data_IF_758494003564
#
_entry.id   IF_758494003564
#
_cell.length_a   1.000
_cell.length_b   1.000
_cell.length_c   1.000
_cell.angle_alpha   90.00
_cell.angle_beta   90.00
_cell.angle_gamma   90.00
#
_symmetry.space_group_name_H-M   'P 1'
#
loop_
_entity.id
_entity.type
_entity.pdbx_description
1 polymer ?
#
# COMPACT_ATOMS: atom_id res chain seq x y z
N UNK A 1 -2.72 -11.55 -17.84
CA UNK A 1 -1.61 -10.73 -17.69
C UNK A 1 -2.12 -10.14 -16.07
N UNK A 2 -0.99 -9.70 -14.70
CA UNK A 2 -1.69 -9.08 -14.45
C UNK A 2 -1.58 -7.61 -14.75
N UNK A 3 -2.62 -7.11 -14.06
CA UNK A 3 -3.43 -6.85 -14.96
C UNK A 3 -2.59 -4.75 -14.80
N UNK A 4 -1.91 -4.65 -15.51
CA UNK A 4 -1.11 -3.13 -15.68
C UNK A 4 0.56 -3.06 -14.92
N UNK A 5 0.69 -4.38 -14.32
CA UNK A 5 2.46 -4.50 -14.40
C UNK A 5 2.73 -3.83 -15.38
N UNK A 6 3.67 -3.19 -16.24
CA UNK A 6 4.96 -2.66 -16.72
C UNK A 6 5.55 -3.60 -17.60
N UNK A 7 5.77 -3.70 -18.84
CA UNK A 7 6.54 -4.37 -19.42
C UNK A 7 7.14 -4.14 -20.85
N UNK A 8 8.44 -4.20 -20.65
CA UNK A 8 9.20 -3.39 -21.65
C UNK A 8 10.16 -4.41 -21.81
N UNK A 9 10.31 -4.70 -23.58
CA UNK A 9 11.07 -5.50 -24.45
C UNK A 9 11.23 -7.26 -23.70
N UNK A 10 9.28 -7.49 -23.02
CA UNK A 10 9.26 -8.24 -22.90
C UNK A 10 9.31 -9.23 -21.50
N UNK A 11 10.69 -8.17 -20.71
CA UNK A 11 10.73 -7.73 -18.89
C UNK A 11 9.50 -7.29 -18.02
N UNK A 12 9.09 -7.83 -17.22
CA UNK A 12 8.29 -6.83 -16.58
C UNK A 12 9.09 -5.77 -15.24
N UNK A 13 8.63 -4.94 -15.32
CA UNK A 13 9.30 -3.72 -14.34
C UNK A 13 8.70 -4.37 -12.49
N UNK A 14 9.54 -4.92 -12.46
CA UNK A 14 9.01 -5.16 -10.95
C UNK A 14 9.93 -6.35 -10.83
N UNK A 15 10.27 -5.78 -9.20
CA UNK A 15 11.02 -6.75 -8.26
C UNK A 15 10.66 -7.36 -6.72
N UNK A 16 10.56 -8.40 -6.47
CA UNK A 16 10.25 -8.71 -4.76
C UNK A 16 11.39 -9.20 -4.26
N UNK A 17 11.61 -9.14 -2.94
CA UNK A 17 12.44 -10.06 -1.76
C UNK A 17 11.74 -11.03 -1.69
N UNK A 18 12.81 -12.55 -1.50
CA UNK A 18 12.55 -13.31 -0.64
C UNK A 18 10.79 -14.16 -1.63
N UNK A 19 9.96 -13.40 -2.03
CA UNK A 19 9.10 -14.00 -1.91
C UNK A 19 8.26 -13.50 -3.79
N UNK A 20 7.86 -14.51 -3.97
CA UNK A 20 7.11 -13.85 -5.75
C UNK A 20 6.17 -13.48 -5.57
N UNK A 21 5.53 -12.09 -5.99
CA UNK A 21 3.72 -11.52 -6.34
C UNK A 21 3.06 -12.95 -6.74
N UNK A 22 2.22 -12.69 -6.72
CA UNK A 22 1.23 -13.53 -6.56
C UNK A 22 0.74 -13.71 -8.40
N UNK A 23 1.22 -13.57 -9.11
CA UNK A 23 1.19 -13.30 -10.38
C UNK A 23 2.61 -13.63 -11.46
N UNK A 24 3.53 -13.62 -10.18
CA UNK A 24 5.01 -14.06 -10.51
C UNK A 24 5.28 -15.53 -10.12
N UNK A 25 4.54 -16.72 -10.55
CA UNK A 25 4.31 -18.39 -10.52
C UNK A 25 5.36 -19.02 -10.92
N UNK A 26 6.02 -18.43 -11.69
CA UNK A 26 7.45 -18.64 -11.48
C UNK A 26 8.55 -18.27 -10.86
N UNK A 27 8.79 -17.34 -9.77
CA UNK A 27 9.61 -16.75 -9.40
C UNK A 27 10.65 -15.84 -10.04
N UNK A 28 10.38 -15.46 -11.26
CA UNK A 28 11.52 -14.90 -12.57
C UNK A 28 11.92 -13.45 -11.18
N UNK A 29 10.93 -12.97 -11.44
CA UNK A 29 11.26 -11.34 -10.27
C UNK A 29 11.79 -11.43 -9.02
N UNK A 30 12.14 -12.35 -8.34
CA UNK A 30 12.09 -12.66 -7.12
C UNK A 30 13.81 -12.52 -6.85
N UNK A 31 14.22 -11.87 -5.74
CA UNK A 31 15.30 -11.57 -5.15
C UNK A 31 15.87 -12.62 -4.29
N UNK A 32 16.76 -13.41 -3.78
CA UNK A 32 16.97 -14.40 -3.08
C UNK A 32 17.50 -14.00 -1.73
N UNK A 33 17.62 -12.48 -1.68
CA UNK A 33 18.01 -11.59 -0.51
C UNK A 33 16.68 -10.19 -0.45
N UNK A 34 17.14 -9.50 0.39
CA UNK A 34 16.36 -8.11 0.61
C UNK A 34 17.34 -7.22 0.26
N UNK A 35 17.28 -6.45 -0.85
CA UNK A 35 17.90 -5.37 -1.65
C UNK A 35 17.92 -4.28 -0.49
N UNK A 36 19.28 -3.40 -1.35
CA UNK A 36 18.85 -1.76 -0.95
C UNK A 36 18.57 -1.07 -2.05
N UNK A 37 18.48 -0.11 -1.78
CA UNK A 37 18.07 0.80 -3.01
C UNK A 37 18.89 0.78 -4.41
N UNK A 38 19.76 1.00 -4.74
CA UNK A 38 20.61 0.67 -5.71
C UNK A 38 20.24 -1.15 -6.33
N UNK A 39 20.46 -2.14 -5.75
CA UNK A 39 20.05 -3.17 -6.26
C UNK A 39 18.64 -3.39 -6.38
N UNK A 40 17.86 -2.79 -5.76
CA UNK A 40 16.17 -2.73 -5.81
C UNK A 40 15.76 -1.81 -7.44
N UNK A 41 16.33 -0.54 -7.44
CA UNK A 41 15.98 -0.14 -8.74
C UNK A 41 16.36 -0.37 -10.13
N UNK A 42 17.78 -1.25 -9.57
CA UNK A 42 18.00 -2.14 -11.09
C UNK A 42 17.15 -3.11 -11.43
N UNK A 43 16.99 -4.26 -10.58
CA UNK A 43 16.56 -5.23 -10.08
C UNK A 43 14.67 -5.61 -10.77
N UNK A 44 14.41 -3.81 -10.07
CA UNK A 44 12.55 -3.54 -10.65
C UNK A 44 12.98 -3.00 -12.22
N UNK A 45 13.92 -2.51 -12.71
CA UNK A 45 14.02 -2.37 -14.23
C UNK A 45 13.40 -0.69 -14.05
N UNK A 46 13.46 0.31 -12.68
CA UNK A 46 13.30 1.49 -12.64
C UNK A 46 13.77 2.34 -12.65
N UNK A 47 15.14 2.30 -13.39
CA UNK A 47 16.47 3.29 -13.28
C UNK A 47 16.38 4.01 -14.68
N UNK A 48 15.50 4.50 -15.12
CA UNK A 48 15.09 5.48 -16.21
C UNK A 48 14.68 7.08 -15.78
N UNK A 49 14.60 7.87 -16.48
CA UNK A 49 14.10 9.31 -16.06
C UNK A 49 13.17 9.85 -17.35
N UNK A 50 12.39 11.04 -16.78
CA UNK A 50 11.24 11.19 -17.35
C UNK A 50 11.61 12.69 -17.61
N UNK A 51 11.68 13.03 -18.58
CA UNK A 51 11.91 13.98 -19.40
C UNK A 51 10.52 14.46 -19.58
N UNK A 52 10.00 16.23 -19.54
CA UNK A 52 9.03 17.06 -20.02
C UNK A 52 9.65 17.48 -21.14
N UNK A 53 8.69 17.24 -22.33
CA UNK A 53 8.82 17.74 -23.30
C UNK A 53 7.56 18.45 -23.99
N UNK A 54 7.49 19.78 -25.07
CA UNK A 54 6.89 20.34 -25.48
C UNK A 54 5.51 19.88 -26.19
N UNK A 55 4.51 19.98 -26.31
CA UNK A 55 3.24 19.43 -26.74
C UNK A 55 3.10 20.60 -28.22
N UNK A 56 2.59 20.14 -29.54
CA UNK A 56 2.44 21.39 -30.83
C UNK A 56 1.02 20.65 -31.33
N UNK A 57 0.28 20.94 -32.02
CA UNK A 57 -0.91 20.96 -32.53
C UNK A 57 -0.54 20.31 -34.21
N UNK A 58 -1.87 20.32 -34.83
CA UNK A 58 -1.31 19.13 -35.87
C UNK A 58 -0.79 19.96 -36.71
N UNK A 59 -0.85 21.26 -37.19
CA UNK A 59 -0.27 22.26 -38.05
C UNK A 59 1.38 22.72 -37.22
N UNK A 60 1.71 21.98 -35.97
CA UNK A 60 2.94 22.49 -35.69
C UNK A 60 3.25 23.59 -35.12
N UNK A 61 1.98 24.03 -34.56
CA UNK A 61 2.20 25.03 -33.35
C UNK A 61 2.22 24.46 -32.05
N UNK A 62 2.93 25.18 -31.56
CA UNK A 62 3.47 24.96 -30.00
C UNK A 62 1.80 25.41 -29.13
N UNK A 63 1.59 24.34 -28.21
CA UNK A 63 0.81 24.43 -26.82
C UNK A 63 0.71 25.24 -25.75
N UNK A 64 0.88 26.73 -25.54
CA UNK A 64 1.18 27.07 -24.32
C UNK A 64 0.26 26.63 -22.82
N UNK A 65 0.90 26.62 -21.97
CA UNK A 65 0.52 26.14 -20.29
C UNK A 65 0.96 24.53 -20.65
N UNK A 66 1.34 23.81 -21.42
CA UNK A 66 0.57 21.99 -21.46
C UNK A 66 2.40 21.46 -21.43
N UNK A 67 2.55 20.52 -21.03
CA UNK A 67 3.69 19.74 -21.53
C UNK A 67 3.77 18.45 -21.41
N UNK A 68 4.04 17.09 -22.14
CA UNK A 68 4.23 15.60 -21.74
C UNK A 68 5.17 15.21 -21.36
N UNK A 69 4.89 14.35 -20.62
CA UNK A 69 6.05 13.44 -19.71
C UNK A 69 6.27 12.03 -21.11
N UNK A 70 7.76 12.13 -20.76
CA UNK A 70 8.20 11.26 -21.25
C UNK A 70 9.07 10.10 -20.95
N UNK A 71 9.21 8.84 -20.99
CA UNK A 71 10.65 8.18 -20.60
C UNK A 71 11.89 8.48 -21.23
N UNK A 72 12.75 8.68 -20.89
CA UNK A 72 14.34 9.13 -21.45
C UNK A 72 14.59 7.51 -22.85
N UNK A 73 14.51 6.54 -21.48
CA UNK A 73 14.83 5.46 -22.28
C UNK A 73 13.96 4.99 -23.64
N UNK A 74 12.73 4.86 -23.58
CA UNK A 74 11.77 4.21 -24.51
C UNK A 74 10.98 5.00 -25.20
N UNK A 75 11.08 6.74 -25.10
CA UNK A 75 10.24 7.81 -25.73
C UNK A 75 8.89 7.76 -25.47
N UNK A 76 8.71 6.59 -24.40
CA UNK A 76 6.98 6.38 -24.36
C UNK A 76 6.21 7.51 -23.29
N UNK A 77 5.16 7.90 -24.11
CA UNK A 77 4.51 8.99 -23.94
C UNK A 77 3.88 8.63 -22.49
N UNK A 78 3.85 9.20 -21.16
CA UNK A 78 3.39 9.07 -19.62
C UNK A 78 1.73 9.86 -19.49
N UNK A 79 2.16 11.12 -19.90
CA UNK A 79 1.19 12.16 -19.35
C UNK A 79 0.82 13.43 -20.06
N UNK A 80 0.59 14.52 -20.17
CA UNK A 80 -0.39 15.38 -20.49
C UNK A 80 -0.31 16.00 -19.28
N UNK A 81 0.31 16.76 -19.28
CA UNK A 81 0.06 17.82 -17.76
C UNK A 81 0.86 19.70 -17.84
N UNK A 82 -0.02 20.18 -16.81
CA UNK A 82 0.38 21.69 -17.33
C UNK A 82 1.63 22.18 -16.99
N UNK A 83 2.59 23.58 -17.61
CA UNK A 83 4.28 23.38 -17.53
C UNK A 83 4.36 23.65 -16.00
N UNK A 84 3.47 24.00 -14.95
CA UNK A 84 3.67 23.75 -13.32
C UNK A 84 4.69 22.54 -13.23
N UNK A 85 4.06 21.84 -13.77
CA UNK A 85 4.17 20.14 -12.89
C UNK A 85 6.01 20.30 -13.32
N UNK A 86 6.46 19.09 -11.48
CA UNK A 86 7.73 19.39 -11.23
C UNK A 86 8.15 17.79 -10.81
N UNK A 87 8.64 17.11 -12.15
CA UNK A 87 9.06 15.54 -12.30
C UNK A 87 9.85 15.57 -10.91
N UNK A 88 9.89 13.78 -10.06
CA UNK A 88 10.43 13.43 -8.97
C UNK A 88 11.04 12.18 -9.70
N UNK A 89 12.00 12.29 -10.14
CA UNK A 89 12.89 11.28 -10.78
C UNK A 89 12.83 9.98 -9.44
N UNK A 90 12.51 8.49 -9.99
CA UNK A 90 12.44 7.41 -9.84
C UNK A 90 13.62 7.33 -8.18
N UNK A 91 14.78 7.58 -8.72
CA UNK A 91 16.32 7.50 -8.05
C UNK A 91 15.45 8.64 -7.17
N UNK A 92 15.33 9.59 -7.17
CA UNK A 92 14.86 10.31 -5.94
C UNK A 92 13.97 9.88 -5.08
N UNK A 93 13.36 9.18 -5.70
CA UNK A 93 12.67 8.34 -4.30
C UNK A 93 13.01 6.98 -3.33
N UNK A 94 14.36 6.60 -4.44
CA UNK A 94 14.90 6.12 -3.25
C UNK A 94 16.05 6.59 -2.43
N UNK A 95 16.64 7.68 -2.84
CA UNK A 95 17.28 8.40 -1.95
C UNK A 95 16.89 9.14 -1.19
N UNK A 96 15.34 9.70 -1.01
CA UNK A 96 14.09 10.04 -0.16
C UNK A 96 14.12 9.03 1.22
N UNK A 97 13.63 7.81 0.49
CA UNK A 97 13.53 6.79 1.52
C UNK A 97 14.94 6.32 2.50
N UNK A 98 15.90 6.30 1.83
CA UNK A 98 17.10 5.96 2.11
C UNK A 98 17.68 7.37 3.84
N UNK A 99 16.91 7.95 3.17
CA UNK A 99 17.59 9.57 3.93
C UNK A 99 16.71 9.44 4.96
N UNK A 100 15.63 8.41 5.04
CA UNK A 100 14.87 8.35 6.85
C UNK A 100 15.49 7.56 7.46
N UNK A 101 16.43 6.96 6.81
CA UNK A 101 17.43 6.37 8.41
C UNK A 101 18.62 7.11 8.41
N UNK A 102 18.82 7.27 10.31
CA UNK A 102 19.99 7.82 10.16
C UNK A 102 21.43 7.26 10.06
N UNK A 103 20.87 5.61 10.16
CA UNK A 103 22.59 4.86 10.29
C UNK A 103 22.33 3.57 9.29
N UNK A 104 22.05 3.79 7.75
CA UNK A 104 22.43 2.70 6.90
C UNK A 104 21.49 3.19 5.81
N UNK A 105 21.39 1.67 4.80
CA UNK A 105 20.71 2.09 3.77
C UNK A 105 19.10 1.20 3.55
N UNK A 106 17.88 2.01 3.24
CA UNK A 106 17.02 0.96 3.09
C UNK A 106 16.56 0.01 2.78
N UNK A 107 16.42 -0.93 3.38
CA UNK A 107 16.07 -2.29 2.53
C UNK A 107 14.35 -2.55 1.89
N UNK A 108 14.57 -3.03 0.61
CA UNK A 108 13.38 -3.14 0.04
C UNK A 108 12.47 -4.22 0.01
N UNK A 109 11.27 -4.94 0.25
CA UNK A 109 10.46 -5.97 -0.07
C UNK A 109 10.36 -5.60 -1.74
N UNK A 110 9.47 -4.69 -2.14
CA UNK A 110 9.48 -4.74 -3.74
C UNK A 110 8.95 -2.96 -4.37
N UNK A 111 9.46 -3.14 -5.39
CA UNK A 111 9.09 -2.13 -6.33
C UNK A 111 8.69 -2.67 -7.26
N UNK A 112 8.06 -0.76 -8.25
CA UNK A 112 7.76 -1.99 -9.79
C UNK A 112 7.08 -0.30 -10.32
N UNK A 113 6.86 -0.56 -11.69
CA UNK A 113 6.09 -0.21 -12.53
C UNK A 113 4.57 -0.56 -12.93
N UNK A 114 3.56 0.66 -13.11
CA UNK A 114 2.35 0.38 -13.69
C UNK A 114 2.49 1.04 -14.82
N UNK A 115 1.27 0.52 -15.82
CA UNK A 115 0.87 1.24 -17.17
C UNK A 115 1.79 1.80 -17.84
N UNK A 116 2.94 1.02 -18.32
CA UNK A 116 4.20 1.56 -18.83
C UNK A 116 5.35 2.53 -17.81
N UNK A 117 5.10 2.77 -16.91
CA UNK A 117 5.70 3.79 -15.77
C UNK A 117 5.23 4.80 -15.48
N UNK A 118 3.86 5.08 -15.96
CA UNK A 118 3.02 5.99 -15.62
C UNK A 118 2.78 5.98 -14.00
N UNK A 119 2.71 5.12 -13.07
CA UNK A 119 2.97 5.21 -11.64
C UNK A 119 4.16 4.43 -11.44
N UNK A 120 5.11 4.66 -10.20
CA UNK A 120 5.87 3.48 -9.75
C UNK A 120 5.90 4.03 -8.53
N UNK A 121 6.66 2.24 -8.03
CA UNK A 121 6.12 2.29 -6.19
C UNK A 121 7.69 1.78 -6.34
N UNK A 122 7.66 2.12 -4.66
CA UNK A 122 8.68 1.14 -3.79
C UNK A 122 8.03 0.85 -2.57
N UNK A 123 8.01 -0.75 -1.79
CA UNK A 123 8.02 -0.66 -0.64
C UNK A 123 9.49 -0.74 0.43
N UNK A 124 9.27 -0.14 0.58
CA UNK A 124 10.89 0.33 1.85
C UNK A 124 10.81 -0.17 3.43
N UNK A 125 11.14 -1.27 3.75
CA UNK A 125 11.03 -2.40 4.78
C UNK A 125 12.25 -1.28 6.17
N UNK A 126 11.62 -1.13 7.02
CA UNK A 126 11.67 -0.52 8.26
C UNK A 126 12.75 -1.87 9.18
N UNK A 127 14.39 -1.19 9.74
CA UNK A 127 14.82 -2.37 10.79
C UNK A 127 14.04 -3.08 11.20
N UNK A 128 13.25 -2.34 12.21
CA UNK A 128 12.50 -2.80 13.52
C UNK A 128 10.94 -3.76 12.88
N UNK A 129 11.27 -4.54 13.52
CA UNK A 129 10.32 -5.57 13.87
C UNK A 129 8.98 -5.58 15.02
N UNK A 130 7.71 -5.43 14.71
CA UNK A 130 7.08 -5.72 16.31
C UNK A 130 6.86 -7.11 16.38
N UNK A 131 6.99 -7.55 17.37
CA UNK A 131 6.79 -9.09 18.04
C UNK A 131 4.78 -8.49 19.04
N UNK A 132 4.04 -8.89 18.16
CA UNK A 132 2.64 -8.69 18.64
C UNK A 132 2.21 -9.75 19.80
N UNK A 133 2.58 -10.71 19.14
CA UNK A 133 2.41 -12.33 20.63
C UNK A 133 3.37 -13.24 19.91
N UNK A 134 3.20 -14.90 20.55
CA UNK A 134 4.04 -15.31 20.34
C UNK A 134 3.84 -15.88 18.74
N UNK A 135 5.11 -16.15 17.99
CA UNK A 135 4.30 -16.59 16.48
C UNK A 135 4.28 -15.41 16.00
N UNK A 136 3.48 -14.35 16.40
CA UNK A 136 2.65 -13.48 15.17
C UNK A 136 3.58 -12.37 15.36
N UNK A 137 4.40 -11.87 14.40
CA UNK A 137 5.13 -10.40 13.80
C UNK A 137 4.54 -9.77 12.55
N UNK A 138 4.77 -8.07 12.85
CA UNK A 138 4.26 -7.35 11.94
C UNK A 138 5.76 -6.60 11.81
N UNK A 139 5.68 -6.65 10.09
CA UNK A 139 7.19 -5.51 9.76
C UNK A 139 6.40 -4.35 9.39
N UNK A 140 7.48 -3.31 9.70
CA UNK A 140 6.89 -1.63 9.18
C UNK A 140 7.64 -1.50 7.98
N UNK A 141 6.90 -1.02 7.34
CA UNK A 141 7.30 -0.36 6.23
C UNK A 141 7.17 1.14 5.79
N UNK A 142 7.61 1.76 4.72
CA UNK A 142 7.10 3.37 4.17
C UNK A 142 6.79 2.30 2.70
N UNK A 143 5.49 3.25 2.34
CA UNK A 143 4.94 2.95 0.55
C UNK A 143 5.57 4.23 -0.35
N UNK A 144 6.20 4.11 -0.93
CA UNK A 144 5.78 5.25 -2.11
C UNK A 144 5.16 5.08 -3.19
N UNK A 145 4.49 6.10 -3.58
CA UNK A 145 3.92 6.13 -5.07
C UNK A 145 4.35 7.16 -5.50
N UNK A 146 4.40 7.23 -6.76
CA UNK A 146 4.62 8.73 -7.68
C UNK A 146 4.09 8.19 -8.77
N UNK A 147 3.97 9.33 -9.40
CA UNK A 147 2.70 9.15 -10.38
C UNK A 147 3.64 10.45 -11.53
N UNK A 148 3.98 9.97 -13.12
CA UNK A 148 4.47 10.43 -13.52
C UNK A 148 2.99 10.94 -15.15
N UNK A 149 1.86 10.89 -14.76
CA UNK A 149 0.75 11.08 -16.07
C UNK A 149 0.45 12.52 -15.35
N UNK A 150 0.99 13.60 -14.88
CA UNK A 150 0.22 14.68 -14.10
C UNK A 150 -1.31 14.67 -13.76
N UNK A 151 -1.86 13.80 -13.60
CA UNK A 151 -3.33 13.65 -12.79
C UNK A 151 -2.80 12.75 -11.47
N UNK A 152 -2.34 12.45 -10.76
CA UNK A 152 -1.69 11.70 -9.62
C UNK A 152 -1.11 12.56 -8.33
N UNK A 153 -0.67 12.16 -7.70
CA UNK A 153 -0.03 13.24 -6.72
C UNK A 153 1.44 11.72 -5.81
N UNK A 154 2.38 12.64 -5.25
CA UNK A 154 3.64 11.46 -4.62
C UNK A 154 2.55 11.30 -3.29
N UNK A 155 3.03 10.25 -2.90
CA UNK A 155 2.50 9.30 -1.50
C UNK A 155 3.97 9.06 -0.81
N UNK A 156 4.02 9.16 0.38
CA UNK A 156 4.90 8.57 1.11
C UNK A 156 4.38 7.69 2.63
N UNK A 157 4.12 6.98 2.76
CA UNK A 157 2.87 6.05 4.13
C UNK A 157 3.44 5.11 4.88
N UNK A 158 3.54 5.32 5.99
CA UNK A 158 3.40 4.56 6.95
C UNK A 158 2.84 3.14 6.39
N UNK A 159 3.05 1.87 6.79
CA UNK A 159 2.29 0.25 6.23
C UNK A 159 3.06 -0.20 7.09
N UNK A 160 2.09 -1.11 7.49
CA UNK A 160 2.70 -2.81 7.81
C UNK A 160 2.19 -3.59 7.29
N UNK A 161 2.99 -4.90 7.71
CA UNK A 161 2.16 -5.91 7.00
C UNK A 161 2.61 -7.08 7.91
N UNK A 162 1.50 -7.74 8.45
CA UNK A 162 1.44 -9.03 9.10
C UNK A 162 1.98 -10.43 8.78
N UNK A 163 3.18 -10.62 9.46
CA UNK A 163 4.22 -11.57 8.42
C UNK A 163 3.26 -12.85 8.31
N UNK A 164 2.78 -13.51 9.11
CA UNK A 164 2.28 -14.93 8.78
C UNK A 164 0.99 -14.82 7.53
N UNK A 165 0.13 -13.67 7.40
CA UNK A 165 -0.90 -13.49 6.59
C UNK A 165 -0.69 -12.71 5.26
N UNK A 166 0.35 -11.89 5.43
CA UNK A 166 0.59 -10.66 4.59
C UNK A 166 -0.45 -9.98 4.36
N UNK A 167 -1.03 -9.26 5.51
CA UNK A 167 -2.64 -8.31 5.42
C UNK A 167 -1.66 -7.05 5.69
N UNK A 168 -1.88 -6.18 4.97
CA UNK A 168 -1.36 -4.77 4.72
C UNK A 168 -2.19 -3.95 5.42
N UNK A 169 -1.98 -3.63 6.55
CA UNK A 169 -2.68 -2.48 7.41
C UNK A 169 -2.03 -1.32 7.26
N UNK A 170 -2.66 -0.76 6.31
CA UNK A 170 -2.37 0.48 5.99
C UNK A 170 -2.54 1.43 7.39
N UNK A 171 -1.52 1.73 8.02
CA UNK A 171 -1.55 2.43 9.39
C UNK A 171 -2.46 3.52 9.46
N UNK A 172 -3.31 3.81 10.08
CA UNK A 172 -3.85 4.98 10.29
C UNK A 172 -3.24 6.36 9.18
N UNK A 173 -3.01 6.56 8.27
CA UNK A 173 -3.09 7.89 7.68
C UNK A 173 -4.45 7.98 7.64
N UNK A 174 -5.12 8.71 8.66
CA UNK A 174 -5.78 10.02 8.85
C UNK A 174 -5.42 11.28 7.67
N UNK A 175 -5.51 11.78 7.10
CA UNK A 175 -5.13 12.76 5.89
C UNK A 175 -4.11 13.15 5.46
N UNK A 176 -3.23 12.51 5.22
CA UNK A 176 -1.69 12.82 4.62
C UNK A 176 -2.43 12.75 3.00
N UNK A 177 -2.43 13.88 2.59
CA UNK A 177 -2.88 14.76 1.55
C UNK A 177 -1.68 14.02 0.43
N UNK A 178 -2.10 13.79 -0.84
CA UNK A 178 -0.77 13.79 -1.35
C UNK A 178 0.53 15.18 -2.24
N UNK A 179 1.48 14.61 -2.07
CA UNK A 179 2.06 15.61 -2.31
C UNK A 179 2.17 16.06 -3.50
N UNK A 180 1.05 17.21 -4.22
CA UNK A 180 1.10 17.46 -5.43
C UNK A 180 2.30 18.42 -6.10
N UNK A 181 2.54 17.89 -7.19
CA UNK A 181 4.20 18.00 -8.19
C UNK A 181 4.04 19.12 -8.80
N UNK A 182 3.52 20.17 -8.26
CA UNK A 182 3.57 21.55 -8.53
C UNK A 182 4.27 22.84 -7.46
N UNK A 183 5.22 23.80 -7.87
CA UNK A 183 5.99 24.18 -6.90
C UNK A 183 7.58 23.51 -6.71
N UNK A 184 7.76 23.95 -5.35
CA UNK A 184 9.33 23.80 -4.63
C UNK A 184 8.71 22.33 -4.35
N UNK A 185 9.77 21.49 -4.97
CA UNK A 185 9.11 19.55 -4.60
C UNK A 185 10.62 19.43 -3.39
N UNK A 186 11.40 20.58 -3.45
CA UNK A 186 12.75 19.83 -2.26
C UNK A 186 12.14 20.17 -0.75
N UNK A 187 11.55 21.50 -0.78
CA UNK A 187 11.30 21.82 0.58
C UNK A 187 9.41 20.81 0.66
N UNK A 188 8.59 20.75 -0.10
CA UNK A 188 7.66 19.33 0.18
C UNK A 188 8.37 18.17 0.56
N UNK A 189 9.59 17.73 -0.40
CA UNK A 189 10.22 16.59 0.45
C UNK A 189 10.83 16.42 1.52
N UNK A 190 11.05 18.08 1.88
CA UNK A 190 11.67 17.96 3.29
C UNK A 190 10.93 18.17 4.41
N UNK A 191 9.47 18.61 3.95
CA UNK A 191 8.24 17.91 4.77
C UNK A 191 7.64 17.03 5.35
N UNK A 192 7.86 16.06 4.40
CA UNK A 192 7.33 14.61 4.45
C UNK A 192 8.40 13.75 5.28
N UNK A 193 9.49 13.95 4.91
CA UNK A 193 10.49 13.35 5.53
C UNK A 193 10.51 13.90 7.36
N UNK A 194 10.50 15.08 7.30
CA UNK A 194 10.65 15.49 9.17
C UNK A 194 9.01 14.57 9.32
N UNK A 195 8.23 14.80 8.73
CA UNK A 195 6.49 13.90 9.01
C UNK A 195 7.22 12.30 9.46
N UNK A 196 7.58 11.87 8.08
CA UNK A 196 8.28 10.20 8.62
C UNK A 196 9.46 9.85 9.29
N UNK A 197 9.93 11.04 10.04
CA UNK A 197 11.05 10.74 10.94
C UNK A 197 10.34 10.35 12.00
N UNK A 198 9.02 10.62 12.17
CA UNK A 198 8.20 10.59 13.64
C UNK A 198 7.56 9.15 13.31
N UNK A 199 7.37 8.44 12.19
CA UNK A 199 6.41 7.21 11.86
C UNK A 199 6.75 6.27 12.76
N UNK A 200 7.95 6.19 13.53
CA UNK A 200 8.53 5.47 14.16
C UNK A 200 7.80 5.28 15.86
N UNK A 201 7.08 6.65 15.98
CA UNK A 201 5.76 6.33 17.17
C UNK A 201 5.10 6.16 16.57
N UNK A 202 4.00 6.07 15.26
CA UNK A 202 2.79 6.05 14.77
C UNK A 202 3.06 4.49 14.79
N UNK A 203 4.28 3.51 14.45
CA UNK A 203 4.30 2.10 14.56
C UNK A 203 4.36 1.89 15.94
N UNK A 204 5.11 2.69 17.05
CA UNK A 204 5.11 1.84 18.32
C UNK A 204 3.63 2.20 18.99
N UNK A 205 2.54 3.05 18.96
CA UNK A 205 1.22 3.75 19.44
C UNK A 205 0.60 2.31 18.36
N UNK A 206 0.60 2.02 17.56
CA UNK A 206 -0.16 0.75 16.52
C UNK A 206 0.40 -0.87 17.66
N UNK A 207 1.61 -0.94 17.65
CA UNK A 207 2.02 -2.27 18.47
C UNK A 207 1.58 -1.97 19.65
N UNK A 208 1.50 -1.34 20.26
CA UNK A 208 0.81 -1.14 21.75
C UNK A 208 -0.51 -1.44 21.62
N UNK A 209 -0.99 -0.58 20.83
CA UNK A 209 -2.35 -1.16 20.78
C UNK A 209 -2.74 -2.38 20.29
N UNK A 210 -1.93 -3.04 19.44
CA UNK A 210 -2.23 -4.64 19.00
C UNK A 210 -1.75 -5.17 20.16
N UNK A 211 -0.54 -4.93 20.48
CA UNK A 211 -0.26 -6.26 21.86
C UNK A 211 -1.87 -6.21 22.83
N UNK A 212 -2.37 -4.68 23.00
CA UNK A 212 -3.74 -4.77 23.86
C UNK A 212 -4.95 -5.78 23.12
N UNK A 213 -4.58 -5.68 22.14
CA UNK A 213 -5.87 -6.66 21.34
C UNK A 213 -5.95 -7.97 21.28
N UNK A 214 -4.05 -8.29 21.35
CA UNK A 214 -3.80 -9.85 21.51
C UNK A 214 -4.23 -9.92 22.86
N UNK A 215 -4.04 -9.27 23.79
CA UNK A 215 -4.38 -9.63 25.39
C UNK A 215 -6.32 -10.01 25.71
N UNK A 216 -6.66 -9.35 24.95
CA UNK A 216 -8.06 -9.20 25.39
C UNK A 216 -8.90 -10.31 24.76
N UNK A 217 -10.21 -11.17 25.38
CA UNK A 217 -10.61 -11.95 24.95
C UNK A 217 -11.78 -11.49 24.47
N UNK A 218 -12.84 -11.86 23.72
CA UNK A 218 -14.25 -11.05 23.30
C UNK A 218 -14.91 -12.40 23.61
N UNK A 219 -16.53 -12.44 24.06
CA UNK A 219 -17.75 -13.49 23.76
C UNK A 219 -17.99 -13.18 22.17
N UNK A 220 -19.44 -13.80 22.40
CA UNK A 220 -20.08 -14.42 20.72
C UNK A 220 -20.84 -12.85 20.29
N UNK A 221 -21.64 -12.25 21.26
CA UNK A 221 -22.19 -11.00 21.43
C UNK A 221 -21.13 -10.15 20.91
N UNK A 222 -20.26 -9.74 21.14
CA UNK A 222 -19.33 -8.67 21.22
C UNK A 222 -18.61 -8.89 19.73
N UNK A 223 -18.33 -10.13 19.27
CA UNK A 223 -18.03 -10.61 18.05
C UNK A 223 -18.64 -10.07 17.13
N UNK A 224 -20.43 -10.14 17.19
CA UNK A 224 -21.19 -9.93 16.49
C UNK A 224 -21.50 -8.39 16.14
N UNK A 225 -21.80 -7.87 17.54
CA UNK A 225 -21.66 -6.86 17.44
C UNK A 225 -20.98 -5.65 16.59
N UNK A 226 -19.24 -6.43 16.76
CA UNK A 226 -18.14 -5.70 15.85
C UNK A 226 -18.04 -5.94 14.41
N UNK A 227 -18.93 -7.25 14.16
CA UNK A 227 -19.34 -7.29 12.73
C UNK A 227 -20.36 -6.68 12.18
N UNK A 228 -21.42 -6.32 12.80
CA UNK A 228 -22.63 -5.61 12.31
C UNK A 228 -22.18 -3.99 12.48
N UNK A 229 -21.47 -3.32 13.39
CA UNK A 229 -21.10 -2.20 12.99
C UNK A 229 -19.61 -2.17 11.77
N UNK A 230 -18.92 -2.59 11.29
CA UNK A 230 -18.24 -2.67 10.58
C UNK A 230 -19.47 -3.00 8.92
N UNK A 231 -19.99 -3.60 8.75
CA UNK A 231 -20.65 -4.24 8.01
C UNK A 231 -22.55 -4.28 8.02
N UNK A 232 -23.21 -3.05 8.26
CA UNK A 232 -24.05 -2.81 8.63
C UNK A 232 -25.11 -3.60 8.06
N UNK A 233 -26.34 -4.17 8.65
CA UNK A 233 -27.42 -4.99 7.42
C UNK A 233 -28.43 -3.88 6.96
N UNK A 234 -28.43 -3.85 5.54
CA UNK A 234 -29.26 -2.96 4.52
C UNK A 234 -30.58 -3.47 4.97
N UNK A 235 -31.36 -1.91 4.82
CA UNK A 235 -32.71 -1.88 5.36
C UNK A 235 -33.62 -2.50 4.59
N UNK A 236 -33.33 -2.66 3.04
CA UNK A 236 -34.03 -3.56 2.30
C UNK A 236 -33.61 -4.74 1.54
N UNK A 237 -34.22 -5.28 1.50
CA UNK A 237 -33.98 -7.04 0.97
C UNK A 237 -33.55 -6.82 -0.78
N UNK A 238 -32.53 -7.65 -1.22
CA UNK A 238 -32.10 -7.72 -2.30
C UNK A 238 -30.50 -7.72 -2.75
N UNK A 239 -29.98 -7.06 -3.59
CA UNK A 239 -28.53 -7.33 -4.11
C UNK A 239 -27.63 -6.95 -2.97
N UNK A 240 -28.26 -5.75 -2.19
CA UNK A 240 -27.42 -5.22 -1.31
C UNK A 240 -27.41 -6.11 -0.07
N UNK A 241 -28.39 -7.04 0.38
CA UNK A 241 -28.08 -7.88 1.29
C UNK A 241 -27.40 -9.26 1.49
N UNK A 242 -27.54 -9.51 -0.31
CA UNK A 242 -26.89 -10.78 -0.75
C UNK A 242 -25.17 -10.21 -0.60
N UNK A 243 -24.86 -8.98 -1.30
CA UNK A 243 -23.16 -8.47 -0.45
C UNK A 243 -23.02 -8.11 0.53
N UNK A 244 -23.76 -8.01 1.42
CA UNK A 244 -23.81 -8.21 3.11
C UNK A 244 -23.50 -9.52 3.44
N UNK A 245 -24.11 -10.58 3.61
CA UNK A 245 -24.34 -11.56 3.58
C UNK A 245 -22.53 -12.71 3.19
N UNK A 246 -21.84 -11.99 1.94
CA UNK A 246 -21.29 -12.60 1.16
C UNK A 246 -20.15 -11.57 2.00
N UNK A 247 -19.94 -9.99 2.19
CA UNK A 247 -18.65 -10.06 3.21
C UNK A 247 -19.00 -10.14 4.57
N UNK A 248 -19.67 -10.83 5.59
CA UNK A 248 -19.48 -11.22 6.48
C UNK A 248 -19.09 -12.33 6.85
N UNK A 249 -19.40 -13.65 5.48
CA UNK A 249 -18.72 -14.82 5.21
C UNK A 249 -17.69 -14.50 4.81
N UNK A 250 -16.98 -13.95 3.94
CA UNK A 250 -15.75 -13.87 4.06
C UNK A 250 -14.95 -13.50 5.32
N UNK A 251 -15.19 -12.42 6.41
CA UNK A 251 -14.83 -12.47 7.38
C UNK A 251 -14.87 -13.57 8.13
N UNK A 252 -15.95 -13.95 8.46
CA UNK A 252 -16.18 -15.86 8.91
C UNK A 252 -15.10 -17.07 8.27
N UNK A 253 -14.85 -16.69 7.31
CA UNK A 253 -14.13 -18.03 6.46
C UNK A 253 -12.49 -17.08 7.15
N UNK A 254 -12.50 -15.74 6.89
CA UNK A 254 -10.49 -15.46 7.78
C UNK A 254 -10.94 -15.89 8.92
N UNK A 255 -11.51 -15.94 9.76
CA UNK A 255 -11.48 -15.92 11.15
C UNK A 255 -11.12 -17.41 11.49
N UNK A 256 -11.69 -18.40 10.60
CA UNK A 256 -11.48 -19.95 10.88
C UNK A 256 -9.71 -20.44 10.47
N UNK A 257 -9.54 -19.10 10.02
CA UNK A 257 -8.14 -19.26 9.22
C UNK A 257 -7.08 -19.65 10.14
N UNK A 258 -6.10 -20.73 9.67
CA UNK A 258 -5.14 -21.20 10.92
C UNK A 258 -4.31 -20.06 11.34
N UNK A 259 -3.89 -19.16 10.25
CA UNK A 259 -3.55 -17.77 10.97
C UNK A 259 -4.27 -17.07 11.23
N UNK A 260 -5.31 -16.63 12.15
CA UNK A 260 -6.01 -16.21 12.36
C UNK A 260 -6.47 -17.14 14.29
N UNK A 261 -6.46 -18.34 14.02
CA UNK A 261 -6.60 -19.00 14.89
C UNK A 261 -5.25 -19.98 15.75
N UNK A 262 -3.92 -18.94 15.49
CA UNK A 262 -2.98 -19.27 16.25
C UNK A 262 -3.16 -19.19 18.28
N UNK A 263 -2.26 -19.97 18.70
CA UNK A 263 -2.42 -20.65 20.00
C UNK A 263 -2.43 -19.24 20.84
N UNK A 264 -1.17 -18.01 20.60
CA UNK A 264 -1.43 -16.91 21.31
C UNK A 264 -2.58 -15.85 21.52
N UNK A 265 -3.22 -15.81 19.93
CA UNK A 265 -4.37 -14.85 19.97
C UNK A 265 -5.49 -15.27 19.63
N UNK A 266 -5.51 -16.54 19.27
CA UNK A 266 -7.53 -17.68 18.94
C UNK A 266 -8.02 -16.73 20.38
N UNK A 267 -8.81 -16.11 19.70
CA UNK A 267 -10.43 -15.17 20.30
C UNK A 267 -9.88 -14.10 21.18
N UNK A 268 -9.05 -13.56 20.50
CA UNK A 268 -8.53 -12.14 20.80
C UNK A 268 -8.96 -11.15 19.64
N UNK A 269 -8.97 -10.20 20.13
CA UNK A 269 -9.43 -8.79 19.60
C UNK A 269 -8.15 -8.75 18.24
N UNK A 270 -7.32 -9.20 18.70
CA UNK A 270 -6.37 -8.97 17.53
C UNK A 270 -6.58 -9.78 16.59
N UNK A 271 -7.20 -11.40 16.92
CA UNK A 271 -7.95 -12.39 15.90
C UNK A 271 -8.68 -11.87 14.51
N UNK A 272 -9.81 -10.96 15.80
CA UNK A 272 -11.18 -10.49 15.24
C UNK A 272 -10.50 -9.60 13.86
N UNK A 273 -9.67 -8.38 14.30
CA UNK A 273 -9.26 -7.76 13.63
C UNK A 273 -8.45 -8.09 12.69
N UNK A 274 -7.95 -9.08 12.58
CA UNK A 274 -6.71 -9.24 11.32
C UNK A 274 -8.02 -10.43 10.40
N UNK A 275 -8.94 -11.29 10.68
CA UNK A 275 -10.05 -11.65 9.98
C UNK A 275 -10.55 -10.49 9.44
N UNK A 276 -10.82 -9.10 9.46
CA UNK A 276 -11.66 -8.12 8.89
C UNK A 276 -10.33 -8.03 7.80
N UNK A 277 -8.99 -7.38 8.14
CA UNK A 277 -8.60 -7.20 7.44
C UNK A 277 -7.95 -8.07 6.05
N UNK A 278 -7.98 -9.77 6.56
CA UNK A 278 -7.50 -10.68 5.85
C UNK A 278 -8.76 -10.77 4.49
N UNK A 279 -10.15 -10.60 5.26
CA UNK A 279 -11.40 -10.74 4.13
C UNK A 279 -11.14 -9.60 3.14
N UNK A 280 -10.35 -8.54 3.51
CA UNK A 280 -10.41 -7.19 2.71
C UNK A 280 -8.98 -7.43 1.67
N UNK A 281 -7.86 -7.92 2.50
CA UNK A 281 -6.94 -7.43 1.38
C UNK A 281 -7.11 -9.26 0.48
N UNK A 282 -6.99 -10.38 1.00
CA UNK A 282 -7.24 -11.67 0.37
C UNK A 282 -8.70 -11.97 -0.13
N UNK A 283 -9.39 -12.03 0.54
CA UNK A 283 -11.26 -11.93 0.50
C UNK A 283 -11.82 -11.28 -0.66
N UNK A 284 -13.27 -11.69 -0.86
CA UNK A 284 -13.74 -11.08 -2.22
C UNK A 284 -14.54 -9.76 -1.15
N UNK A 285 -14.26 -8.98 -0.68
CA UNK A 285 -15.08 -7.80 -0.30
C UNK A 285 -15.88 -6.81 -0.68
N UNK A 286 -14.85 -6.24 -2.33
CA UNK A 286 -15.20 -5.41 -2.65
C UNK A 286 -14.76 -6.49 -3.73
N UNK A 287 -15.82 -5.07 -4.26
CA UNK A 287 -15.79 -5.53 -6.17
C UNK A 287 -15.23 -4.39 -6.94
N UNK A 288 -14.56 -4.67 -8.05
CA UNK A 288 -13.48 -3.42 -8.50
C UNK A 288 -14.44 -3.81 -9.82
N UNK A 289 -14.58 -2.50 -10.47
CA UNK A 289 -15.00 -2.37 -12.06
C UNK A 289 -13.39 -1.79 -12.77
N UNK A 290 -13.37 -2.40 -13.82
CA UNK A 290 -11.98 -2.19 -14.40
C UNK A 290 -10.81 -3.27 -14.41
N UNK A 291 -9.64 -2.59 -13.96
CA UNK A 291 -9.06 -3.32 -13.82
C UNK A 291 -8.78 -3.92 -12.42
N UNK A 292 -8.95 -4.89 -12.07
CA UNK A 292 -9.33 -5.60 -10.35
C UNK A 292 -8.28 -5.50 -10.09
N UNK A 293 -6.58 -5.60 -10.41
CA UNK A 293 -5.49 -6.01 -9.48
C UNK A 293 -4.80 -4.22 -8.93
N UNK A 294 -4.94 -3.24 -9.66
CA UNK A 294 -4.91 -1.97 -9.20
C UNK A 294 -5.99 -1.41 -8.70
N UNK A 295 -7.02 -1.70 -9.08
CA UNK A 295 -8.12 -0.99 -8.07
C UNK A 295 -7.90 -1.69 -6.96
N UNK A 296 -7.55 -2.75 -6.49
CA UNK A 296 -7.69 -3.44 -5.45
C UNK A 296 -6.70 -2.80 -4.28
N UNK A 297 -5.18 -2.44 -5.37
CA UNK A 297 -4.18 -2.53 -4.71
C UNK A 297 -4.39 -1.20 -3.84
N UNK A 298 -5.07 0.58 -4.46
CA UNK A 298 -5.38 1.75 -4.57
C UNK A 298 -6.16 1.13 -3.51
N UNK A 299 -7.23 0.50 -3.99
CA UNK A 299 -8.45 0.24 -2.39
C UNK A 299 -7.79 -0.35 -1.21
N UNK A 300 -6.90 -1.25 -1.07
CA UNK A 300 -6.64 -1.82 0.04
C UNK A 300 -5.42 -0.65 0.67
N UNK A 301 -4.51 -0.09 0.03
CA UNK A 301 -3.41 1.11 0.54
C UNK A 301 -4.34 2.33 0.60
N UNK A 302 -4.73 2.92 0.15
CA UNK A 302 -5.44 4.25 -0.13
C UNK A 302 -7.15 4.56 -0.17
N UNK A 303 -7.71 3.54 -0.39
CA UNK A 303 -9.17 3.88 -0.52
C UNK A 303 -10.05 3.26 0.28
N UNK A 304 -10.92 2.60 -0.22
CA UNK A 304 -12.21 2.00 1.38
C UNK A 304 -11.61 0.85 1.45
N UNK A 305 -11.29 -0.03 1.53
CA UNK A 305 -10.17 -0.82 2.16
C UNK A 305 -9.37 -0.40 3.00
N UNK A 306 -8.78 0.24 2.76
CA UNK A 306 -7.92 0.95 3.96
C UNK A 306 -8.56 1.78 4.97
N UNK A 307 -9.42 2.49 4.32
CA UNK A 307 -10.47 3.45 5.42
C UNK A 307 -11.44 2.35 6.51
N UNK A 308 -11.92 0.69 5.53
CA UNK A 308 -12.50 0.50 6.79
C UNK A 308 -11.53 -0.66 7.54
N UNK A 309 -10.41 -0.73 7.37
CA UNK A 309 -9.17 -1.31 8.24
C UNK A 309 -8.93 -0.84 9.20
N UNK A 310 -8.65 1.05 9.07
CA UNK A 310 -8.77 1.95 10.01
C UNK A 310 -10.03 2.05 11.07
N UNK A 311 -10.59 1.91 11.06
CA UNK A 311 -12.15 1.80 11.43
C UNK A 311 -12.28 0.10 12.24
N UNK A 312 -11.88 -0.77 11.48
CA UNK A 312 -11.91 -2.00 12.24
C UNK A 312 -11.14 -2.05 13.25
N UNK A 313 -9.60 -1.05 13.47
CA UNK A 313 -8.57 -1.49 14.56
C UNK A 313 -9.05 -0.38 15.23
N UNK A 314 -9.71 0.99 15.17
CA UNK A 314 -10.29 1.65 16.08
C UNK A 314 -11.04 1.12 16.99
N UNK A 315 -12.14 0.42 16.34
CA UNK A 315 -13.20 -0.22 17.00
C UNK A 315 -12.91 -1.27 17.88
N UNK A 316 -12.02 -1.90 17.29
CA UNK A 316 -11.41 -3.33 18.36
C UNK A 316 -11.08 -2.82 19.14
N UNK A 317 -9.81 -1.62 19.32
CA UNK A 317 -9.08 -0.77 20.39
C UNK A 317 -10.66 -0.21 21.49
N UNK A 318 -11.42 0.11 20.97
CA UNK A 318 -12.73 1.05 21.71
C UNK A 318 -13.13 -0.73 22.60
N UNK A 319 -13.75 -1.09 21.85
CA UNK A 319 -14.46 -2.58 22.46
C UNK A 319 -13.77 -3.35 23.19
N UNK A 320 -11.83 -3.63 22.84
CA UNK A 320 -11.35 -3.97 24.11
C UNK A 320 -10.89 -3.11 25.17
N UNK A 321 -11.25 -1.62 25.44
CA UNK A 321 -10.92 -1.26 26.37
C UNK A 321 -12.20 -1.12 27.28
N UNK A 322 -13.63 -1.20 26.58
CA UNK A 322 -14.30 -1.58 27.05
C UNK A 322 -14.98 -2.16 28.16
N UNK A 323 -14.08 -3.89 27.90
CA UNK A 323 -14.09 -4.93 27.88
C UNK A 323 -13.75 -5.41 29.80
#
# INVERSE_FOLDING_TARGET
MPAEISFINGKAEAAFALKPAWWDVGGEYVLDHVPDSEAMIEAAHLDWEVETQPIYDNDGRHIPGHSTTVRADTGLHLGVMSDSYRVVQNRDAFQFLDSLLKDGVMKYESAGALRGGRTVWALARMPSVDVIADGDEVNRYILWLNSHDGKGALYAIPTSVRVVCANTAALAIRGQQGIKHIGDMSAKLDQAHKLLSQADRQFSDYSEKAKLLAKTRFDREQANQYVEILVPRPEQEGRSSTIHDRKVESIREAFRSERNQLPAIRGTYWSLYNSVTEAIDHGRFFTYKGNRAESRMSSVLMGPGANLKQKAFDLAVEMAVAN
#
